data_IF_957940660943
#
_entry.id   IF_957940660943
#
_cell.length_a   1.000
_cell.length_b   1.000
_cell.length_c   1.000
_cell.angle_alpha   90.00
_cell.angle_beta   90.00
_cell.angle_gamma   90.00
#
_symmetry.space_group_name_H-M   'P 1'
#
loop_
_entity.id
_entity.type
_entity.pdbx_description
1 polymer ?
#
# COMPACT_ATOMS: atom_id res chain seq x y z
N UNK A 1 19.85 -17.48 12.36
CA UNK A 1 19.85 -16.36 11.42
C UNK A 1 21.25 -15.60 11.95
N UNK A 2 22.66 -15.41 11.61
CA UNK A 2 23.26 -14.07 11.44
C UNK A 2 22.91 -13.02 12.04
N UNK A 3 23.41 -12.22 13.21
CA UNK A 3 23.05 -11.00 13.13
C UNK A 3 23.23 -9.63 11.80
N UNK A 4 24.22 -9.88 10.81
CA UNK A 4 24.20 -9.18 9.80
C UNK A 4 23.00 -9.96 8.74
N UNK A 5 22.66 -10.98 8.73
CA UNK A 5 21.59 -11.12 7.95
C UNK A 5 20.24 -10.83 8.48
N UNK A 6 19.99 -10.65 9.85
CA UNK A 6 18.58 -9.94 10.50
C UNK A 6 18.72 -8.43 9.78
N UNK A 7 19.79 -7.75 10.19
CA UNK A 7 19.98 -6.27 9.55
C UNK A 7 19.46 -6.42 8.56
N UNK A 8 20.45 -6.57 7.66
CA UNK A 8 20.09 -6.73 5.69
C UNK A 8 18.38 -6.82 5.64
N UNK A 9 17.57 -8.07 6.48
CA UNK A 9 16.41 -8.16 6.01
C UNK A 9 15.39 -7.16 6.46
N UNK A 10 15.83 -6.76 7.92
CA UNK A 10 15.38 -5.55 8.55
C UNK A 10 15.46 -4.35 7.63
N UNK A 11 16.35 -3.81 6.95
CA UNK A 11 17.02 -2.21 6.52
C UNK A 11 15.55 -1.71 6.12
N UNK A 12 15.09 -2.74 4.54
CA UNK A 12 14.20 -2.06 3.90
C UNK A 12 12.77 -2.40 4.54
N UNK A 13 12.40 -2.88 5.54
CA UNK A 13 10.74 -2.07 6.11
C UNK A 13 11.27 -0.87 7.39
N UNK A 14 12.42 -0.92 7.76
CA UNK A 14 12.98 0.60 8.42
C UNK A 14 12.87 1.71 7.36
N UNK A 15 13.54 1.58 6.43
CA UNK A 15 13.33 2.57 5.37
C UNK A 15 12.06 2.96 4.90
N UNK A 16 11.55 1.95 4.83
CA UNK A 16 9.76 2.59 3.82
C UNK A 16 9.09 3.13 5.49
N UNK A 17 9.20 2.15 6.65
CA UNK A 17 8.71 3.05 8.07
C UNK A 17 9.17 4.48 7.92
N UNK A 18 10.43 4.81 7.63
CA UNK A 18 11.05 6.12 8.12
C UNK A 18 10.43 7.08 6.78
N UNK A 19 10.41 6.76 5.50
CA UNK A 19 9.42 7.58 5.16
C UNK A 19 8.38 7.82 4.95
N UNK A 20 7.44 6.54 5.78
CA UNK A 20 6.06 7.00 6.88
C UNK A 20 5.69 7.88 7.31
N UNK A 21 6.97 8.16 8.67
CA UNK A 21 7.05 9.02 9.57
C UNK A 21 7.48 10.63 8.70
N UNK A 22 8.39 10.31 7.81
CA UNK A 22 8.11 11.78 7.05
C UNK A 22 7.33 11.78 5.58
N UNK A 23 6.19 12.36 6.42
CA UNK A 23 4.94 12.63 5.47
C UNK A 23 4.53 11.59 4.49
N UNK A 24 4.91 10.58 4.94
CA UNK A 24 4.77 9.52 3.68
C UNK A 24 5.61 9.60 2.35
N UNK A 25 6.75 10.34 2.69
CA UNK A 25 7.62 10.83 1.21
C UNK A 25 6.99 11.79 0.25
N UNK A 26 5.87 12.97 0.50
CA UNK A 26 5.10 13.14 -0.20
C UNK A 26 5.60 14.28 -0.92
N UNK A 27 6.42 14.82 -0.52
CA UNK A 27 7.13 16.06 -0.83
C UNK A 27 8.17 15.51 -1.89
N UNK A 28 8.11 16.16 -3.78
CA UNK A 28 8.82 15.88 -4.14
C UNK A 28 10.40 15.49 -4.21
N UNK A 29 10.86 15.89 -3.70
CA UNK A 29 12.31 16.31 -2.85
C UNK A 29 12.44 14.47 -2.15
N UNK A 30 11.59 14.71 -1.15
CA UNK A 30 11.74 13.04 -0.40
C UNK A 30 10.94 12.06 -1.04
N UNK A 31 10.50 12.09 -2.11
CA UNK A 31 9.85 11.06 -2.81
C UNK A 31 11.10 10.62 -3.83
N UNK A 32 12.03 11.30 -4.16
CA UNK A 32 13.26 11.14 -5.09
C UNK A 32 14.19 10.70 -4.33
N UNK A 33 14.22 10.74 -3.03
CA UNK A 33 15.45 10.53 -1.92
C UNK A 33 14.90 9.24 -1.58
N UNK A 34 13.71 9.00 -1.49
CA UNK A 34 13.12 7.41 -1.48
C UNK A 34 13.30 6.51 -2.22
N UNK A 35 13.18 7.37 -3.56
CA UNK A 35 13.72 6.16 -4.93
C UNK A 35 15.27 5.86 -4.78
N UNK A 36 15.92 7.10 -5.00
CA UNK A 36 17.24 6.66 -5.04
C UNK A 36 17.73 5.98 -3.72
N UNK A 37 16.97 5.72 -2.09
CA UNK A 37 17.95 4.54 -1.38
C UNK A 37 16.56 3.64 -1.66
N UNK A 38 15.71 3.28 -2.51
CA UNK A 38 15.61 1.92 -2.83
C UNK A 38 16.35 1.27 -3.91
N UNK A 39 16.63 2.47 -4.69
CA UNK A 39 17.46 1.76 -6.22
C UNK A 39 19.04 1.38 -4.91
N UNK A 40 19.49 2.19 -4.21
CA UNK A 40 20.79 1.63 -3.59
C UNK A 40 20.88 0.54 -2.42
N UNK A 41 19.86 0.41 -2.27
CA UNK A 41 19.73 -1.16 -1.16
C UNK A 41 19.33 -2.67 -2.32
N UNK A 42 18.88 -1.79 -3.61
CA UNK A 42 18.74 -3.08 -4.70
C UNK A 42 19.92 -3.33 -5.10
N UNK A 43 20.88 -2.51 -4.94
CA UNK A 43 22.09 -2.17 -5.70
C UNK A 43 22.86 -3.00 -4.53
N UNK A 44 22.62 -2.86 -3.37
CA UNK A 44 23.30 -3.77 -2.15
C UNK A 44 22.97 -5.54 -2.23
N UNK A 45 21.82 -5.20 -2.85
CA UNK A 45 20.92 -6.50 -2.61
C UNK A 45 21.67 -7.69 -3.91
N UNK A 46 21.81 -6.83 -4.68
CA UNK A 46 22.70 -7.72 -5.92
C UNK A 46 23.76 -7.66 -5.80
N UNK A 47 24.58 -7.42 -5.21
CA UNK A 47 26.08 -7.22 -4.34
C UNK A 47 26.43 -8.36 -3.38
N UNK A 48 25.27 -9.07 -2.67
CA UNK A 48 25.28 -9.37 -1.59
C UNK A 48 24.96 -10.85 -2.20
N UNK A 49 25.37 -11.59 -1.31
CA UNK A 49 24.27 -13.74 -1.51
C UNK A 49 22.96 -13.67 -1.80
N UNK A 50 22.09 -12.47 -2.14
CA UNK A 50 20.40 -12.21 -2.47
C UNK A 50 20.69 -13.10 -4.13
N UNK A 51 21.94 -12.47 -4.83
CA UNK A 51 22.23 -12.27 -5.96
C UNK A 51 21.99 -13.32 -6.25
N UNK A 52 22.20 -14.76 -5.81
CA UNK A 52 22.21 -16.06 -5.81
C UNK A 52 20.68 -16.55 -6.16
N UNK A 53 19.67 -15.99 -5.78
CA UNK A 53 18.48 -16.13 -6.12
C UNK A 53 17.67 -15.46 -7.16
N UNK A 54 18.35 -14.62 -7.96
CA UNK A 54 17.98 -13.70 -8.73
C UNK A 54 16.97 -14.71 -10.10
N UNK A 55 17.74 -16.37 -10.16
CA UNK A 55 16.29 -16.88 -10.76
C UNK A 55 14.65 -16.90 -10.22
N UNK A 56 14.36 -16.80 -9.34
CA UNK A 56 13.47 -16.11 -9.12
C UNK A 56 12.90 -15.14 -9.89
N UNK A 57 13.30 -14.39 -10.40
CA UNK A 57 13.00 -13.38 -11.41
C UNK A 57 12.33 -13.54 -12.72
N UNK A 58 12.52 -14.49 -12.77
CA UNK A 58 12.29 -15.49 -14.06
C UNK A 58 10.77 -15.25 -14.44
N UNK A 59 10.46 -15.77 -13.48
CA UNK A 59 8.78 -16.12 -12.94
C UNK A 59 8.24 -14.77 -13.32
N UNK A 60 9.02 -13.43 -13.38
CA UNK A 60 8.22 -11.83 -13.26
C UNK A 60 8.65 -11.06 -14.75
N UNK A 61 9.15 -12.08 -15.60
CA UNK A 61 9.44 -11.64 -16.84
C UNK A 61 8.37 -10.99 -17.49
N UNK A 62 6.66 -11.32 -17.49
CA UNK A 62 5.46 -10.94 -17.65
C UNK A 62 5.52 -9.91 -16.80
N UNK A 63 5.19 -10.08 -15.77
CA UNK A 63 4.40 -8.58 -14.74
C UNK A 63 5.65 -7.49 -14.68
N UNK A 64 6.65 -7.98 -14.98
CA UNK A 64 8.32 -6.73 -15.21
C UNK A 64 7.88 -6.50 -17.00
N UNK A 65 7.34 -7.10 -17.35
CA UNK A 65 7.66 -6.59 -18.92
C UNK A 65 6.12 -5.71 -19.31
N UNK A 66 5.11 -5.99 -18.72
CA UNK A 66 4.13 -5.09 -18.34
C UNK A 66 4.12 -3.80 -17.43
N UNK A 67 4.58 -3.86 -16.31
CA UNK A 67 5.43 -2.31 -15.62
C UNK A 67 6.41 -1.88 -16.59
N UNK A 68 7.10 -2.35 -17.28
CA UNK A 68 7.87 -1.41 -17.99
C UNK A 68 7.03 -0.90 -19.43
N UNK A 69 6.14 -1.87 -19.68
CA UNK A 69 5.27 -1.01 -20.42
C UNK A 69 4.43 0.47 -20.02
N UNK A 70 4.17 0.15 -18.87
CA UNK A 70 4.06 1.22 -18.31
C UNK A 70 4.49 2.52 -18.50
N UNK A 71 5.96 1.96 -17.67
CA UNK A 71 7.15 3.13 -18.10
C UNK A 71 7.24 3.76 -19.62
N UNK A 72 7.13 2.83 -20.28
CA UNK A 72 7.41 3.26 -21.70
C UNK A 72 6.31 3.97 -22.25
N UNK A 73 5.06 3.75 -21.95
CA UNK A 73 3.60 4.44 -22.09
C UNK A 73 3.65 6.05 -21.35
N UNK A 74 4.53 6.30 -20.14
CA UNK A 74 4.74 7.70 -19.74
C UNK A 74 5.82 8.55 -20.10
N UNK A 75 6.59 7.15 -20.77
CA UNK A 75 7.85 8.25 -21.47
C UNK A 75 7.36 8.46 -23.04
N UNK A 76 6.23 7.81 -23.35
CA UNK A 76 5.88 8.29 -24.54
C UNK A 76 4.78 9.72 -24.55
N UNK A 77 4.49 9.64 -23.39
CA UNK A 77 3.33 11.02 -23.38
C UNK A 77 4.28 12.60 -23.54
N UNK A 78 5.90 12.44 -23.01
CA UNK A 78 6.64 12.98 -23.20
C UNK A 78 6.92 13.67 -24.51
N UNK A 79 6.42 12.95 -25.53
CA UNK A 79 6.37 13.68 -26.95
C UNK A 79 5.26 13.76 -27.60
N UNK A 80 5.51 14.78 -28.31
CA UNK A 80 3.87 15.00 -29.34
C UNK A 80 3.10 14.20 -30.07
N UNK A 81 3.62 12.73 -30.32
CA UNK A 81 3.32 11.99 -31.07
C UNK A 81 2.28 10.65 -30.54
N UNK A 82 1.30 11.59 -30.77
CA UNK A 82 -0.18 10.54 -30.39
C UNK A 82 -1.17 10.79 -31.41
N UNK A 83 -2.07 10.17 -31.30
CA UNK A 83 -3.63 10.77 -32.46
C UNK A 83 -3.87 12.00 -31.73
N UNK A 84 -3.88 13.23 -32.64
CA UNK A 84 -4.15 14.39 -32.44
C UNK A 84 -3.23 15.37 -32.60
N UNK A 85 -1.79 15.11 -32.09
CA UNK A 85 -0.48 15.37 -31.75
C UNK A 85 -0.42 16.20 -30.17
N UNK A 86 0.18 17.05 -29.87
CA UNK A 86 0.12 17.50 -28.72
C UNK A 86 -1.15 17.61 -27.91
N UNK A 87 -0.86 17.44 -27.01
CA UNK A 87 -2.35 17.57 -25.32
C UNK A 87 -2.97 19.38 -26.01
N UNK A 88 -3.88 19.09 -26.63
CA UNK A 88 -4.66 21.28 -27.00
C UNK A 88 -4.96 21.57 -25.32
N UNK A 89 -4.33 21.18 -24.22
CA UNK A 89 -4.27 22.15 -23.16
C UNK A 89 -3.08 23.12 -23.42
N UNK A 90 -2.25 22.70 -24.05
CA UNK A 90 -1.00 23.69 -24.28
C UNK A 90 -1.03 24.38 -24.96
N UNK A 91 -2.09 25.43 -25.94
CA UNK A 91 -2.86 26.16 -26.23
C UNK A 91 -3.16 27.11 -25.56
N UNK A 92 -3.60 27.21 -23.67
CA UNK A 92 -3.71 27.73 -22.95
C UNK A 92 -2.76 28.54 -22.18
N UNK A 93 -1.45 28.17 -22.38
CA UNK A 93 0.22 28.58 -21.44
C UNK A 93 0.35 29.40 -22.84
N UNK A 94 0.10 30.21 -23.49
CA UNK A 94 0.77 30.52 -24.84
C UNK A 94 2.12 30.16 -25.04
N UNK A 95 2.22 28.42 -24.95
CA UNK A 95 3.57 27.89 -25.14
C UNK A 95 3.29 26.87 -26.69
N UNK A 96 3.98 26.52 -27.03
CA UNK A 96 3.81 25.93 -28.42
C UNK A 96 3.57 24.28 -27.83
N UNK A 97 2.43 23.63 -28.52
CA UNK A 97 2.20 22.33 -28.03
C UNK A 97 3.39 21.28 -28.66
N UNK A 98 3.75 20.61 -26.99
CA UNK A 98 4.99 20.22 -27.00
C UNK A 98 4.90 18.97 -26.68
N UNK A 99 4.04 18.09 -26.28
CA UNK A 99 3.60 17.08 -25.47
C UNK A 99 2.51 16.44 -25.17
N UNK A 100 2.30 15.22 -24.95
CA UNK A 100 1.11 14.29 -24.91
C UNK A 100 0.67 14.87 -23.14
N UNK A 101 1.32 15.23 -22.69
CA UNK A 101 1.01 15.35 -21.53
C UNK A 101 1.31 17.07 -20.74
N UNK A 102 0.09 16.86 -19.69
CA UNK A 102 0.23 18.45 -19.46
C UNK A 102 1.65 19.50 -18.83
N UNK A 103 1.76 18.55 -18.29
CA UNK A 103 3.10 18.70 -17.24
C UNK A 103 4.58 17.65 -17.71
N UNK A 104 5.36 17.81 -17.90
CA UNK A 104 6.79 17.27 -18.25
C UNK A 104 7.19 16.68 -17.07
N UNK A 105 7.18 17.81 -16.12
CA UNK A 105 8.20 17.73 -15.44
C UNK A 105 7.59 16.80 -14.17
N UNK A 106 6.00 16.75 -13.76
CA UNK A 106 5.05 16.13 -12.96
C UNK A 106 5.30 15.05 -13.59
N UNK A 107 4.67 14.44 -14.80
CA UNK A 107 5.30 12.95 -15.60
C UNK A 107 7.31 12.38 -15.22
N UNK A 108 7.71 13.53 -15.51
CA UNK A 108 9.31 12.78 -15.19
C UNK A 108 9.31 12.49 -13.64
N UNK A 109 9.28 13.13 -12.75
CA UNK A 109 8.96 12.37 -11.25
C UNK A 109 7.96 11.36 -11.17
N UNK A 110 6.82 11.49 -11.82
CA UNK A 110 6.21 10.33 -11.25
C UNK A 110 7.05 8.97 -11.78
N UNK A 111 7.60 8.57 -13.25
CA UNK A 111 8.47 8.02 -13.91
C UNK A 111 9.50 7.18 -12.98
N UNK A 112 10.29 8.59 -12.39
CA UNK A 112 11.62 8.06 -11.35
C UNK A 112 10.63 7.55 -9.89
N UNK A 113 9.55 7.98 -9.28
CA UNK A 113 9.01 7.53 -8.47
C UNK A 113 8.77 5.75 -8.73
N UNK A 114 8.18 5.15 -10.17
CA UNK A 114 8.11 3.86 -10.80
C UNK A 114 8.88 3.08 -10.39
N UNK A 115 10.27 4.05 -10.89
CA UNK A 115 11.21 3.09 -10.60
C UNK A 115 11.34 2.67 -9.64
N UNK A 116 11.42 3.64 -8.17
CA UNK A 116 11.59 3.12 -6.79
C UNK A 116 10.50 1.96 -6.32
N UNK A 117 9.47 2.17 -7.27
CA UNK A 117 8.23 1.08 -7.09
C UNK A 117 9.19 -0.50 -7.69
N UNK A 118 9.46 -0.53 -9.01
CA UNK A 118 10.00 -1.39 -9.24
C UNK A 118 11.65 -1.95 -8.60
N UNK A 119 12.24 -0.98 -8.09
CA UNK A 119 13.18 -1.49 -6.73
C UNK A 119 12.82 -2.03 -5.45
N UNK A 120 11.52 -1.63 -5.51
CA UNK A 120 11.36 -2.01 -4.11
C UNK A 120 10.81 -3.18 -4.14
N UNK A 121 9.59 -3.83 -5.03
CA UNK A 121 9.52 -5.06 -5.76
C UNK A 121 10.61 -6.13 -5.88
N UNK A 122 11.63 -5.86 -6.65
CA UNK A 122 12.38 -6.89 -6.99
C UNK A 122 13.38 -7.20 -5.25
N UNK A 123 13.81 -5.77 -4.64
CA UNK A 123 13.74 -6.42 -3.08
C UNK A 123 13.00 -7.41 -2.56
N UNK A 124 11.50 -6.98 -2.52
CA UNK A 124 10.58 -8.03 -1.89
C UNK A 124 11.28 -9.18 -2.41
N UNK A 125 11.08 -9.52 -3.95
CA UNK A 125 11.23 -10.74 -4.34
C UNK A 125 12.30 -11.31 -3.90
N UNK A 126 13.43 -10.64 -4.01
CA UNK A 126 14.87 -11.55 -3.75
C UNK A 126 14.92 -11.91 -1.86
N UNK A 127 14.32 -11.25 -1.18
CA UNK A 127 13.89 -11.66 -0.11
C UNK A 127 12.63 -12.34 -0.30
N UNK A 128 11.88 -12.29 -0.80
CA UNK A 128 11.11 -13.90 -1.36
C UNK A 128 11.26 -15.02 -1.69
N UNK A 129 12.28 -15.23 -2.20
CA UNK A 129 12.62 -16.47 -2.90
C UNK A 129 13.15 -17.59 -2.17
N UNK A 130 13.15 -16.98 -1.20
CA UNK A 130 13.93 -18.62 0.00
C UNK A 130 12.28 -18.35 1.00
N UNK A 131 11.88 -19.60 1.37
CA UNK A 131 11.06 -19.21 2.28
C UNK A 131 11.21 -19.13 3.76
N UNK A 132 12.63 -19.50 3.90
CA UNK A 132 13.19 -18.98 5.73
C UNK A 132 13.79 -17.85 5.45
N UNK A 133 13.88 -16.84 4.65
CA UNK A 133 14.15 -15.65 4.75
C UNK A 133 12.52 -14.75 4.58
N UNK A 134 12.03 -15.29 3.48
CA UNK A 134 10.75 -14.28 3.37
C UNK A 134 9.92 -14.62 5.22
N UNK A 135 9.81 -15.91 5.57
CA UNK A 135 9.38 -15.37 6.74
C UNK A 135 10.31 -14.90 7.78
N UNK A 136 11.43 -14.71 7.91
CA UNK A 136 12.35 -14.18 8.58
C UNK A 136 11.79 -12.20 8.26
N UNK A 137 11.94 -11.77 7.03
CA UNK A 137 11.61 -10.58 6.49
C UNK A 137 9.79 -10.24 7.07
N UNK A 138 9.21 -11.06 6.57
CA UNK A 138 7.61 -10.47 6.98
C UNK A 138 7.57 -10.90 8.90
N UNK A 139 8.37 -11.34 9.33
CA UNK A 139 8.74 -11.41 11.03
C UNK A 139 9.42 -10.00 11.20
N UNK A 140 10.16 -9.58 10.45
CA UNK A 140 11.14 -8.22 10.69
C UNK A 140 10.11 -6.72 10.42
N UNK A 141 9.34 -7.13 8.93
CA UNK A 141 7.99 -5.67 8.63
C UNK A 141 7.49 -5.93 9.71
N UNK A 142 6.45 -7.17 10.34
CA UNK A 142 5.29 -6.85 11.73
C UNK A 142 6.30 -6.22 13.31
N UNK A 143 7.50 -6.71 12.95
CA UNK A 143 8.21 -6.26 14.25
C UNK A 143 8.48 -4.40 14.25
N UNK A 144 8.91 -3.84 12.81
CA UNK A 144 9.58 -2.61 12.49
C UNK A 144 7.75 -1.80 12.37
N UNK A 145 6.97 -2.48 12.62
CA UNK A 145 5.64 -2.15 11.94
C UNK A 145 4.68 -2.14 13.52
N UNK A 146 5.19 -2.32 14.22
CA UNK A 146 4.90 -2.87 15.60
C UNK A 146 5.16 -1.73 16.57
N UNK A 147 6.01 -1.39 16.08
CA UNK A 147 7.62 -0.12 16.78
C UNK A 147 7.19 0.76 15.96
N UNK A 148 6.85 1.23 14.52
CA UNK A 148 6.34 2.11 14.16
C UNK A 148 4.48 2.47 14.65
N UNK A 149 3.82 1.38 15.14
CA UNK A 149 2.23 1.79 15.35
C UNK A 149 2.44 2.41 17.03
N UNK A 150 3.68 1.75 17.75
CA UNK A 150 3.37 2.53 18.97
C UNK A 150 4.33 3.32 19.06
N UNK A 151 5.24 3.85 17.99
CA UNK A 151 5.66 5.22 18.29
C UNK A 151 4.35 6.31 17.35
N UNK A 152 3.61 6.17 16.56
CA UNK A 152 2.54 6.86 16.34
C UNK A 152 1.64 6.92 17.30
N UNK A 153 0.98 5.71 17.84
CA UNK A 153 0.04 6.10 19.41
C UNK A 153 0.73 7.02 20.53
N UNK A 154 2.53 7.07 20.60
CA UNK A 154 2.86 7.95 21.64
C UNK A 154 2.69 9.71 21.29
N UNK A 155 3.06 9.40 19.96
CA UNK A 155 3.20 11.22 18.77
C UNK A 155 1.52 11.50 18.98
N UNK A 156 0.97 11.04 18.55
CA UNK A 156 -0.50 10.86 18.81
C UNK A 156 -0.99 11.35 20.31
N UNK A 157 -1.27 10.59 21.19
CA UNK A 157 -1.79 11.27 22.95
C UNK A 157 -0.63 12.16 23.37
N UNK A 158 0.83 12.47 22.99
CA UNK A 158 2.06 13.79 23.12
C UNK A 158 1.11 14.62 22.69
N UNK A 159 0.33 14.80 21.40
CA UNK A 159 -0.30 15.96 20.85
C UNK A 159 1.30 16.22 19.76
N UNK A 160 1.64 15.22 19.66
CA UNK A 160 3.44 15.97 18.65
C UNK A 160 3.45 15.75 17.25
N UNK A 161 2.21 14.70 16.84
CA UNK A 161 1.67 14.54 15.22
C UNK A 161 0.90 15.78 14.74
N UNK A 162 1.12 16.09 13.63
CA UNK A 162 0.25 16.98 12.92
C UNK A 162 -0.97 16.00 13.23
N UNK A 163 -1.91 16.75 13.94
CA UNK A 163 -3.54 15.96 14.08
C UNK A 163 -4.51 16.73 12.91
N UNK A 164 -4.94 15.61 12.06
CA UNK A 164 -6.19 15.62 11.28
C UNK A 164 -7.02 15.51 11.91
N UNK A 165 -7.83 16.86 12.57
CA UNK A 165 -9.37 16.76 13.18
C UNK A 165 -9.37 15.54 14.28
N UNK A 166 -8.19 16.00 15.44
CA UNK A 166 -8.27 14.42 16.24
C UNK A 166 -7.95 13.20 15.71
N UNK A 167 -7.53 12.99 14.93
CA UNK A 167 -7.50 11.71 13.76
C UNK A 167 -5.89 11.45 13.83
N UNK A 168 -5.62 9.79 14.30
CA UNK A 168 -4.02 9.42 14.63
C UNK A 168 -3.90 9.47 12.48
N UNK A 169 -2.89 9.79 12.27
CA UNK A 169 -1.99 10.21 10.86
C UNK A 169 -1.58 8.80 10.51
N UNK A 170 -0.35 8.44 11.79
CA UNK A 170 1.08 8.12 11.62
C UNK A 170 1.89 7.98 11.03
N UNK A 171 2.13 9.71 11.15
CA UNK A 171 3.27 10.55 10.73
C UNK A 171 2.78 10.86 9.13
N UNK A 172 1.60 10.27 8.60
CA UNK A 172 0.84 11.17 7.04
C UNK A 172 0.77 12.16 7.15
N UNK A 173 0.15 12.92 6.13
CA UNK A 173 -1.07 14.03 5.97
C UNK A 173 -2.46 13.93 5.81
N UNK A 174 -2.82 12.80 5.63
CA UNK A 174 -3.94 12.10 6.04
C UNK A 174 -4.06 10.92 6.82
N UNK A 175 -5.11 11.27 7.47
CA UNK A 175 -5.18 9.65 8.04
C UNK A 175 -5.79 8.42 7.51
N UNK A 176 -6.36 8.85 6.41
CA UNK A 176 -6.78 7.61 5.79
C UNK A 176 -5.35 6.81 4.84
N UNK A 177 -4.52 7.73 4.31
CA UNK A 177 -3.00 6.82 4.22
C UNK A 177 -2.56 6.08 5.91
N UNK A 178 -2.50 6.72 6.56
CA UNK A 178 -2.34 5.55 8.22
C UNK A 178 -3.19 4.71 7.86
N UNK A 179 -4.45 4.58 7.79
CA UNK A 179 -5.27 3.25 8.10
C UNK A 179 -4.91 2.39 6.42
N UNK A 180 -4.28 2.40 5.45
CA UNK A 180 -3.91 1.67 4.67
C UNK A 180 -2.75 0.94 5.41
N UNK A 181 -2.01 1.82 5.82
CA UNK A 181 -0.80 1.05 6.09
C UNK A 181 -0.97 0.05 7.89
N UNK A 182 -1.86 0.81 8.46
CA UNK A 182 -2.24 0.03 9.62
C UNK A 182 -2.84 -1.33 9.65
N UNK A 183 -3.86 -0.58 8.56
CA UNK A 183 -4.79 -2.39 7.93
C UNK A 183 -4.03 -3.17 7.49
N UNK A 184 -2.84 -3.20 6.62
CA UNK A 184 -2.12 -3.99 6.05
C UNK A 184 -1.47 -4.87 7.22
N UNK A 185 -0.79 -3.84 7.87
CA UNK A 185 0.25 -4.33 8.83
C UNK A 185 -0.59 -5.43 10.18
N UNK A 186 -1.87 -4.90 10.22
CA UNK A 186 -2.92 -5.86 11.31
C UNK A 186 -3.70 -7.08 10.32
N UNK A 187 -3.21 -7.24 9.17
CA UNK A 187 -3.70 -8.36 8.17
C UNK A 187 -2.58 -9.65 8.57
N UNK A 188 -1.25 -8.94 7.94
CA UNK A 188 -0.34 -9.38 8.14
C UNK A 188 0.14 -9.71 9.53
N UNK A 189 0.18 -9.22 10.69
CA UNK A 189 0.46 -9.52 11.95
C UNK A 189 -0.60 -10.40 12.55
N UNK A 190 -1.83 -10.20 12.08
CA UNK A 190 -2.74 -11.66 12.51
C UNK A 190 -2.17 -12.98 11.49
N UNK A 191 -1.95 -12.89 10.61
CA UNK A 191 -1.06 -14.43 9.71
C UNK A 191 0.06 -14.35 9.97
N UNK A 192 1.05 -13.60 11.10
CA UNK A 192 1.84 -14.28 11.70
C UNK A 192 1.65 -14.55 13.06
N UNK A 193 0.70 -14.12 13.66
CA UNK A 193 -0.18 -14.59 14.84
C UNK A 193 -0.59 -16.57 14.84
N UNK A 194 -1.40 -16.48 13.56
CA UNK A 194 -1.97 -17.75 13.76
C UNK A 194 -0.93 -18.63 13.31
N UNK A 195 -0.12 -18.52 12.51
CA UNK A 195 1.22 -19.55 11.90
C UNK A 195 1.85 -19.73 13.40
N UNK A 196 2.24 -18.69 14.07
CA UNK A 196 3.24 -18.97 15.64
C UNK A 196 2.28 -19.85 16.14
N UNK A 197 1.08 -19.75 16.69
CA UNK A 197 0.25 -20.53 17.21
C UNK A 197 0.31 -21.69 17.15
N UNK A 198 0.01 -21.92 15.91
CA UNK A 198 0.24 -23.43 15.19
C UNK A 198 0.84 -23.46 15.21
N UNK A 199 2.39 -23.53 15.01
CA UNK A 199 3.75 -23.74 15.59
C UNK A 199 3.89 -24.00 16.73
N UNK A 200 3.19 -23.91 17.71
CA UNK A 200 2.97 -23.93 19.68
C UNK A 200 2.57 -25.02 19.78
N UNK A 201 1.60 -25.79 18.95
CA UNK A 201 0.30 -26.90 19.05
C UNK A 201 1.19 -27.95 19.61
N UNK A 202 0.45 -28.79 20.72
CA UNK A 202 0.96 -29.24 21.60
C UNK A 202 1.70 -29.10 22.85
N UNK A 203 2.71 -27.68 23.01
CA UNK A 203 3.04 -26.93 23.81
C UNK A 203 1.51 -26.36 24.87
N UNK A 204 1.55 -26.71 26.33
CA UNK A 204 1.04 -25.88 27.40
C UNK A 204 0.28 -24.47 27.01
N UNK A 205 -0.67 -23.98 26.91
CA UNK A 205 -1.42 -22.68 26.79
C UNK A 205 -0.05 -21.40 27.16
N UNK A 206 0.34 -21.29 28.49
CA UNK A 206 0.93 -20.22 28.91
C UNK A 206 2.25 -20.28 27.68
N UNK A 207 3.07 -21.27 27.34
CA UNK A 207 4.04 -21.27 26.67
C UNK A 207 3.68 -20.99 25.14
N UNK A 208 2.92 -21.55 24.86
CA UNK A 208 1.79 -20.63 23.55
C UNK A 208 1.78 -19.35 23.00
N UNK A 209 0.95 -18.89 24.28
CA UNK A 209 0.82 -17.22 24.59
C UNK A 209 2.36 -16.22 24.45
N UNK A 210 3.51 -17.23 25.57
CA UNK A 210 4.82 -16.39 25.19
C UNK A 210 5.49 -16.44 24.19
N UNK A 211 4.87 -17.56 23.06
CA UNK A 211 5.85 -17.53 22.12
C UNK A 211 5.49 -16.52 20.55
N UNK A 212 3.47 -16.35 21.15
CA UNK A 212 3.02 -15.61 20.09
C UNK A 212 2.75 -13.77 20.77
N UNK A 213 3.48 -13.40 21.79
CA UNK A 213 3.54 -12.37 22.88
C UNK A 213 3.60 -11.14 21.48
N UNK A 214 4.68 -11.26 21.41
CA UNK A 214 5.26 -10.16 20.11
C UNK A 214 4.46 -10.20 18.71
N UNK A 215 3.72 -10.96 18.14
CA UNK A 215 2.73 -10.87 17.05
C UNK A 215 1.49 -10.42 17.68
N UNK A 216 0.93 -10.46 19.27
CA UNK A 216 -0.18 -10.00 19.42
C UNK A 216 0.12 -8.59 19.22
N UNK A 217 1.35 -8.40 20.46
CA UNK A 217 1.09 -7.09 20.70
C UNK A 217 1.55 -6.15 19.82
N UNK A 218 2.01 -6.43 18.66
CA UNK A 218 2.14 -5.81 17.08
C UNK A 218 1.14 -5.87 16.45
N UNK A 219 -0.04 -7.05 15.83
CA UNK A 219 -0.98 -6.70 15.75
C UNK A 219 -2.12 -6.01 16.59
N UNK A 220 -2.14 -5.84 17.99
CA UNK A 220 -2.83 -5.43 18.78
C UNK A 220 -2.70 -3.42 18.53
N UNK A 221 -1.26 -3.67 18.23
CA UNK A 221 -0.80 -1.94 18.15
C UNK A 221 -1.33 -1.45 17.31
N UNK A 222 -0.86 -1.84 16.05
CA UNK A 222 -1.71 -1.89 14.62
C UNK A 222 -2.99 -1.29 14.37
N UNK A 223 -3.81 -2.54 15.36
CA UNK A 223 -5.05 -2.32 15.14
C UNK A 223 -5.74 -0.98 15.96
N UNK A 224 -4.99 -0.76 17.07
CA UNK A 224 -5.50 0.21 17.85
C UNK A 224 -5.20 1.23 16.80
N UNK A 225 -3.89 1.52 16.13
CA UNK A 225 -3.07 2.56 15.53
C UNK A 225 -4.56 3.26 14.26
N UNK A 226 -5.30 1.51 13.55
CA UNK A 226 -6.17 2.08 12.54
C UNK A 226 -7.37 1.88 12.82
N UNK A 227 -7.59 1.89 14.06
CA UNK A 227 -9.20 2.59 14.64
C UNK A 227 -9.05 4.01 15.31
N UNK A 228 -8.10 4.48 15.92
CA UNK A 228 -7.64 5.86 15.82
C UNK A 228 -7.79 6.31 14.59
N UNK A 229 -7.28 6.04 13.57
CA UNK A 229 -7.67 6.90 12.12
C UNK A 229 -8.90 6.83 12.10
N UNK A 230 -9.90 6.61 12.87
CA UNK A 230 -11.47 7.09 12.06
C UNK A 230 -11.59 6.76 10.41
N UNK A 231 -11.05 6.26 9.93
CA UNK A 231 -11.49 5.83 8.28
C UNK A 231 -12.08 4.59 8.42
N UNK A 232 -13.31 5.32 7.85
CA UNK A 232 -14.52 4.03 7.48
C UNK A 232 -14.13 2.84 6.79
N UNK A 233 -13.54 3.31 5.25
CA UNK A 233 -13.16 2.66 4.82
C UNK A 233 -12.14 1.47 4.67
N UNK A 234 -11.17 2.44 5.71
CA UNK A 234 -10.06 1.95 5.54
C UNK A 234 -10.02 0.56 6.77
N UNK A 235 -10.73 1.20 7.40
CA UNK A 235 -11.67 -0.37 8.73
C UNK A 235 -12.27 -1.42 8.18
N UNK A 236 -13.13 -0.98 7.62
CA UNK A 236 -13.96 -1.65 6.51
C UNK A 236 -13.22 -3.08 5.83
N UNK A 237 -12.11 -1.89 5.06
CA UNK A 237 -11.41 -3.37 3.86
C UNK A 237 -10.98 -3.86 5.13
N UNK A 238 -10.20 -3.64 6.21
CA UNK A 238 -9.42 -4.41 6.52
C UNK A 238 -10.40 -5.50 7.79
N UNK A 239 -11.37 -5.21 7.96
CA UNK A 239 -12.14 -6.39 8.97
C UNK A 239 -12.54 -7.43 7.46
N UNK A 240 -13.01 -6.87 6.19
CA UNK A 240 -13.07 -7.93 5.28
C UNK A 240 -11.78 -9.11 5.18
N UNK A 241 -10.66 -8.10 4.81
CA UNK A 241 -9.46 -9.34 4.39
C UNK A 241 -8.99 -10.07 5.61
N UNK A 242 -9.24 -9.23 7.01
CA UNK A 242 -9.37 -10.24 8.15
C UNK A 242 -10.37 -11.58 8.46
N UNK A 243 -11.42 -11.48 7.96
CA UNK A 243 -12.90 -12.02 7.40
C UNK A 243 -12.33 -13.69 6.78
N UNK A 244 -11.76 -12.47 5.37
CA UNK A 244 -11.54 -13.32 4.57
C UNK A 244 -10.29 -14.78 4.92
N UNK A 245 -9.07 -13.91 5.81
CA UNK A 245 -8.16 -14.53 5.76
C UNK A 245 -8.64 -15.83 7.03
N UNK A 246 -9.42 -15.75 7.76
CA UNK A 246 -10.38 -16.22 8.84
C UNK A 246 -10.74 -16.97 8.99
N UNK A 247 -11.83 -17.16 7.60
CA UNK A 247 -12.68 -18.33 6.84
C UNK A 247 -11.69 -19.01 6.21
N UNK A 248 -11.19 -18.58 5.53
CA UNK A 248 -9.94 -19.56 4.57
C UNK A 248 -8.98 -20.56 5.53
N UNK A 249 -8.44 -19.58 7.10
CA UNK A 249 -7.50 -20.86 7.79
C UNK A 249 -8.53 -21.57 8.28
N UNK A 250 -9.62 -21.26 8.84
CA UNK A 250 -10.58 -22.24 9.86
C UNK A 250 -11.17 -23.83 8.65
N UNK A 251 -11.41 -22.78 7.52
CA UNK A 251 -12.12 -23.73 6.37
C UNK A 251 -10.69 -25.29 6.16
N UNK A 252 -9.48 -24.83 5.68
CA UNK A 252 -8.62 -25.57 5.57
C UNK A 252 -8.07 -25.91 7.20
N UNK A 253 -7.98 -25.47 8.29
CA UNK A 253 -7.80 -26.21 9.84
C UNK A 253 -8.35 -26.12 10.91
N UNK A 254 -9.04 -26.87 10.66
CA UNK A 254 -9.97 -27.11 11.71
C UNK A 254 -9.89 -26.69 13.57
N UNK A 255 -8.43 -27.47 13.43
CA UNK A 255 -8.00 -27.32 14.81
C UNK A 255 -7.62 -25.87 15.11
N UNK A 256 -7.31 -24.99 14.17
CA UNK A 256 -6.87 -23.43 14.07
C UNK A 256 -8.29 -22.45 15.10
N UNK A 257 -9.28 -23.33 15.02
CA UNK A 257 -10.43 -22.36 15.95
C UNK A 257 -9.88 -21.77 17.05
N UNK A 258 -9.38 -22.36 17.80
CA UNK A 258 -8.98 -21.80 19.02
C UNK A 258 -7.93 -20.29 18.78
N UNK A 259 -7.14 -20.08 17.73
CA UNK A 259 -6.50 -19.22 17.60
C UNK A 259 -7.48 -17.97 17.67
N UNK A 260 -8.73 -18.23 16.46
CA UNK A 260 -9.16 -17.58 15.63
C UNK A 260 -10.40 -17.49 16.78
N UNK A 261 -10.82 -17.59 17.68
CA UNK A 261 -11.63 -16.98 18.63
C UNK A 261 -11.05 -16.23 19.46
N UNK A 262 -9.57 -16.84 19.83
CA UNK A 262 -8.40 -15.91 20.63
C UNK A 262 -8.42 -14.47 19.74
N UNK A 263 -8.22 -14.58 18.51
CA UNK A 263 -8.36 -13.10 17.84
C UNK A 263 -9.28 -12.61 17.54
N UNK A 264 -10.48 -13.15 17.15
CA UNK A 264 -12.02 -12.26 17.46
C UNK A 264 -12.21 -12.11 18.53
N UNK A 265 -11.81 -12.61 19.80
CA UNK A 265 -11.82 -12.19 21.00
C UNK A 265 -10.87 -10.74 20.91
N UNK A 266 -9.97 -11.07 20.68
CA UNK A 266 -8.61 -9.32 20.84
C UNK A 266 -9.57 -8.36 20.05
N UNK A 267 -9.81 -8.84 18.54
CA UNK A 267 -10.50 -7.28 17.90
C UNK A 267 -11.95 -7.27 18.63
N UNK A 268 -12.28 -7.87 19.19
CA UNK A 268 -13.97 -7.85 20.25
C UNK A 268 -13.59 -6.90 21.60
N UNK A 269 -12.70 -7.38 22.13
CA UNK A 269 -11.90 -6.45 23.28
C UNK A 269 -11.71 -5.15 22.29
N UNK A 270 -10.60 -5.23 21.54
CA UNK A 270 -10.34 -3.45 21.10
C UNK A 270 -11.45 -2.58 20.52
N UNK A 271 -12.35 -3.48 19.68
CA UNK A 271 -13.18 -2.89 19.48
C UNK A 271 -14.69 -2.21 20.66
N UNK A 272 -14.43 -2.88 21.58
CA UNK A 272 -15.14 -2.68 23.12
C UNK A 272 -14.64 -1.56 23.69
N UNK A 273 -13.64 -1.75 23.87
CA UNK A 273 -12.75 -0.36 24.51
C UNK A 273 -12.56 1.05 24.15
N UNK A 274 -12.90 1.22 22.38
CA UNK A 274 -12.93 2.10 21.71
C UNK A 274 -14.44 2.57 22.05
N UNK A 275 -15.13 1.74 21.49
CA UNK A 275 -16.81 2.21 21.52
C UNK A 275 -17.02 2.58 22.91
N UNK A 276 -17.25 2.23 24.27
CA UNK A 276 -16.75 2.47 25.51
C UNK A 276 -16.44 4.04 25.92
N UNK A 277 -14.89 3.81 25.24
CA UNK A 277 -13.80 5.09 25.55
C UNK A 277 -14.44 6.38 25.23
N UNK A 278 -15.80 6.16 24.65
CA UNK A 278 -16.34 7.71 24.27
C UNK A 278 -15.88 8.50 23.16
N UNK A 279 -15.55 8.00 22.35
CA UNK A 279 -14.69 9.07 20.90
C UNK A 279 -15.88 9.26 20.36
N UNK A 280 -16.25 10.29 20.75
CA UNK A 280 -17.43 11.31 20.30
C UNK A 280 -16.97 11.10 18.49
N UNK A 281 -15.71 11.64 18.17
CA UNK A 281 -15.07 11.18 16.98
C UNK A 281 -15.76 10.07 15.66
N UNK A 282 -15.31 9.17 16.58
CA UNK A 282 -16.49 7.94 15.20
C UNK A 282 -17.52 8.13 15.32
N UNK A 283 -18.32 8.50 16.23
CA UNK A 283 -20.01 8.18 16.46
C UNK A 283 -20.23 9.38 15.85
N UNK A 284 -19.94 10.97 15.35
CA UNK A 284 -19.66 11.95 14.66
C UNK A 284 -19.90 12.02 13.35
N UNK A 285 -18.54 10.79 13.28
CA UNK A 285 -17.96 10.47 12.01
C UNK A 285 -18.85 9.67 10.72
N UNK A 286 -19.61 8.62 12.04
CA UNK A 286 -20.82 7.96 11.51
C UNK A 286 -22.16 8.74 10.87
N UNK A 287 -22.48 9.13 11.78
CA UNK A 287 -23.28 10.78 11.63
C UNK A 287 -23.14 11.61 10.32
N UNK A 288 -21.82 11.54 10.06
CA UNK A 288 -21.53 12.87 9.06
C UNK A 288 -21.74 12.06 7.88
N UNK A 289 -22.42 11.13 7.19
CA UNK A 289 -22.10 10.48 6.11
C UNK A 289 -22.20 12.06 4.63
N UNK A 290 -23.26 12.17 4.64
CA UNK A 290 -24.10 12.73 3.43
C UNK A 290 -23.09 14.07 3.39
N UNK A 291 -22.60 14.64 3.90
CA UNK A 291 -21.65 15.70 3.71
C UNK A 291 -20.70 15.91 2.75
N UNK A 292 -20.09 14.60 3.50
CA UNK A 292 -18.27 13.96 2.56
C UNK A 292 -18.78 13.16 1.01
N UNK A 293 -20.13 12.49 1.02
CA UNK A 293 -20.29 12.09 -0.15
C UNK A 293 -20.65 12.84 -1.35
N UNK A 294 -21.17 14.15 -1.08
CA UNK A 294 -21.79 15.09 -1.84
C UNK A 294 -20.40 15.92 -2.28
N UNK A 295 -19.58 16.69 -1.80
CA UNK A 295 -17.86 16.70 -1.79
C UNK A 295 -16.93 16.01 -3.06
N UNK A 296 -17.36 14.62 -2.84
CA UNK A 296 -16.13 13.32 -3.72
C UNK A 296 -17.11 13.44 -4.64
N UNK A 297 -18.48 13.88 -4.94
CA UNK A 297 -19.49 13.29 -6.06
C UNK A 297 -19.00 14.29 -7.00
N UNK A 298 -19.41 15.43 -6.65
CA UNK A 298 -18.69 16.42 -7.34
C UNK A 298 -16.94 16.52 -7.99
N UNK A 299 -16.59 16.12 -7.05
CA UNK A 299 -14.80 15.95 -7.71
C UNK A 299 -14.49 14.73 -8.38
N UNK A 300 -15.75 13.53 -8.21
CA UNK A 300 -15.51 12.12 -8.97
C UNK A 300 -15.84 12.91 -10.49
N UNK A 301 -17.27 13.44 -10.59
CA UNK A 301 -18.02 13.89 -11.85
C UNK A 301 -17.11 14.65 -12.82
N UNK A 302 -16.03 15.97 -11.77
CA UNK A 302 -15.10 16.87 -12.53
C UNK A 302 -14.13 15.56 -13.50
N UNK A 303 -13.28 15.07 -12.61
CA UNK A 303 -12.17 14.27 -12.95
C UNK A 303 -13.06 13.02 -13.92
N UNK A 304 -13.64 12.08 -13.81
CA UNK A 304 -14.23 11.67 -14.65
C UNK A 304 -14.70 12.09 -16.38
N UNK A 305 -15.40 13.49 -16.12
CA UNK A 305 -14.76 14.40 -17.63
C UNK A 305 -13.88 14.70 -18.00
N UNK A 306 -12.39 14.86 -17.35
CA UNK A 306 -11.08 15.19 -17.38
C UNK A 306 -10.76 13.63 -18.15
N UNK A 307 -11.12 12.28 -17.49
CA UNK A 307 -10.65 11.26 -18.28
C UNK A 307 -11.50 11.14 -19.84
N UNK A 308 -12.59 11.79 -19.85
CA UNK A 308 -13.78 11.43 -21.33
C UNK A 308 -12.90 12.07 -22.19
N UNK A 309 -12.46 13.36 -21.64
CA UNK A 309 -11.66 14.49 -22.24
C UNK A 309 -10.20 14.13 -23.21
N UNK A 310 -9.54 13.14 -22.05
CA UNK A 310 -8.35 12.39 -23.00
C UNK A 310 -8.44 11.07 -22.84
N UNK A 311 -8.97 10.04 -22.86
CA UNK A 311 -9.07 8.70 -22.67
C UNK A 311 -7.92 7.79 -22.82
N UNK A 312 -7.22 7.96 -24.20
CA UNK A 312 -6.56 7.13 -24.64
C UNK A 312 -5.23 7.40 -24.01
N UNK A 313 -4.45 8.32 -23.69
CA UNK A 313 -2.79 8.46 -23.09
C UNK A 313 -3.32 9.21 -21.64
N UNK A 314 -4.62 10.11 -21.34
CA UNK A 314 -4.75 10.73 -20.18
C UNK A 314 -4.26 12.00 -20.13
N UNK A 315 -3.86 12.63 -19.20
CA UNK A 315 -3.26 14.28 -18.80
C UNK A 315 -1.62 14.18 -18.99
N UNK A 316 -1.30 13.11 -18.64
CA UNK A 316 0.41 12.64 -18.60
C UNK A 316 0.22 12.56 -16.69
N UNK A 317 1.05 11.46 -16.57
CA UNK A 317 1.12 11.03 -15.05
C UNK A 317 1.55 12.25 -13.73
N UNK A 318 0.86 12.38 -12.64
CA UNK A 318 1.25 13.33 -11.97
C UNK A 318 0.98 14.56 -12.17
N UNK A 319 -0.17 14.51 -13.31
CA UNK A 319 -0.40 16.09 -13.81
C UNK A 319 -2.09 16.04 -12.95
N UNK A 320 -2.49 15.44 -11.92
CA UNK A 320 -3.64 15.53 -11.13
C UNK A 320 -3.96 17.33 -10.80
N UNK A 321 -2.66 17.73 -10.42
CA UNK A 321 -2.79 19.06 -9.55
C UNK A 321 -3.29 20.76 -11.24
N UNK A 322 -2.27 20.44 -12.01
CA UNK A 322 -2.58 21.00 -13.09
C UNK A 322 -4.16 21.01 -13.50
N UNK A 323 -4.33 19.63 -14.07
CA UNK A 323 -5.48 19.51 -14.56
C UNK A 323 -7.20 20.04 -13.56
N UNK A 324 -6.79 19.39 -12.32
CA UNK A 324 -7.51 19.85 -11.07
C UNK A 324 -7.46 21.65 -11.43
N UNK A 325 -6.75 22.32 -11.27
CA UNK A 325 -6.69 23.53 -11.30
C UNK A 325 -7.15 24.14 -12.98
N UNK A 326 -6.97 23.61 -13.86
CA UNK A 326 -7.55 23.74 -15.17
C UNK A 326 -9.43 23.52 -15.58
N UNK A 327 -9.42 22.51 -14.40
CA UNK A 327 -10.96 22.13 -14.64
C UNK A 327 -11.70 23.02 -13.66
N UNK A 328 -11.00 23.85 -12.55
CA UNK A 328 -12.09 24.59 -11.74
C UNK A 328 -12.61 25.64 -12.66
N UNK A 329 -13.85 25.59 -11.74
CA UNK A 329 -14.92 27.06 -11.91
C UNK A 329 -15.39 27.64 -11.12
N UNK A 330 -15.83 28.80 -10.88
CA UNK A 330 -15.82 29.49 -9.25
C UNK A 330 -17.18 28.94 -8.77
N UNK A 331 -17.63 27.78 -9.24
CA UNK A 331 -18.48 27.34 -8.69
C UNK A 331 -18.48 26.02 -7.60
N UNK A 332 -17.14 25.54 -8.42
CA UNK A 332 -16.31 24.48 -8.21
C UNK A 332 -15.03 24.88 -6.96
N UNK A 333 -14.62 25.77 -7.33
CA UNK A 333 -13.37 26.56 -6.76
C UNK A 333 -13.47 25.95 -5.19
N UNK A 334 -14.43 26.29 -4.34
CA UNK A 334 -14.63 26.27 -3.32
C UNK A 334 -14.14 24.56 -2.46
N UNK A 335 -14.33 23.68 -3.11
CA UNK A 335 -14.43 22.46 -2.98
C UNK A 335 -13.42 21.54 -3.57
N UNK A 336 -12.69 22.33 -4.56
CA UNK A 336 -11.45 21.70 -5.45
C UNK A 336 -10.09 22.63 -5.07
N UNK A 337 -10.12 23.63 -4.74
CA UNK A 337 -8.75 24.32 -4.18
C UNK A 337 -8.26 23.29 -3.40
N UNK A 338 -7.96 22.84 -2.24
CA UNK A 338 -7.64 22.50 -1.18
C UNK A 338 -7.19 21.01 -2.00
N UNK A 339 -7.59 20.42 -2.64
CA UNK A 339 -7.65 18.81 -2.98
C UNK A 339 -6.49 18.56 -4.12
N UNK A 340 -6.04 17.32 -3.64
CA UNK A 340 -4.35 17.09 -4.40
C UNK A 340 -4.41 15.70 -4.94
N UNK A 341 -5.94 15.25 -5.00
CA UNK A 341 -5.93 13.87 -5.31
C UNK A 341 -7.62 13.83 -5.92
N UNK A 342 -7.52 12.46 -6.46
CA UNK A 342 -9.10 12.24 -7.02
C UNK A 342 -9.70 11.52 -5.94
N UNK A 343 -8.99 11.95 -4.48
CA UNK A 343 -9.48 10.32 -3.18
C UNK A 343 -10.48 9.06 -3.93
N UNK A 344 -10.06 8.58 -5.58
CA UNK A 344 -9.85 7.48 -5.89
C UNK A 344 -8.99 7.18 -6.99
N UNK A 345 -7.95 6.39 -6.71
CA UNK A 345 -6.54 5.51 -7.52
C UNK A 345 -7.01 5.16 -8.52
N UNK A 346 -8.32 4.69 -8.70
CA UNK A 346 -8.44 3.49 -10.36
C UNK A 346 -8.90 5.14 -11.22
N UNK A 347 -9.96 5.90 -11.02
CA UNK A 347 -10.26 7.09 -11.63
C UNK A 347 -8.80 7.90 -11.79
N UNK A 348 -7.78 8.19 -10.47
CA UNK A 348 -6.59 9.28 -11.39
C UNK A 348 -5.62 8.49 -12.00
N UNK A 349 -5.64 6.95 -11.78
CA UNK A 349 -4.30 6.64 -12.95
C UNK A 349 -5.24 6.67 -14.68
N UNK A 350 -6.84 6.45 -14.69
CA UNK A 350 -7.47 6.52 -15.80
C UNK A 350 -7.06 7.99 -16.40
N UNK A 351 -7.13 8.85 -15.54
CA UNK A 351 -7.34 10.27 -15.84
C UNK A 351 -5.76 10.86 -17.01
N UNK A 352 -4.79 10.45 -15.52
CA UNK A 352 -3.63 11.15 -15.88
C UNK A 352 -2.61 9.87 -16.81
N UNK A 353 -3.34 8.73 -17.23
CA UNK A 353 -2.37 7.62 -17.64
C UNK A 353 -3.33 7.38 -18.74
N UNK A 354 -4.39 7.74 -18.77
CA UNK A 354 -5.83 6.98 -19.51
C UNK A 354 -5.82 5.79 -19.83
N UNK A 355 -6.32 4.84 -20.63
CA UNK A 355 -6.70 3.30 -20.56
C UNK A 355 -5.46 2.79 -20.80
N UNK A 356 -4.08 3.16 -22.29
CA UNK A 356 -3.10 2.82 -22.75
C UNK A 356 -1.98 2.39 -21.41
N UNK A 357 -2.13 3.67 -21.12
CA UNK A 357 -0.85 3.70 -19.55
C UNK A 357 -1.60 2.96 -18.38
N UNK A 358 -2.75 2.60 -17.77
CA UNK A 358 -3.22 2.56 -16.97
C UNK A 358 -3.06 0.75 -17.00
N UNK A 359 -3.73 0.54 -18.06
CA UNK A 359 -3.92 -1.36 -18.08
C UNK A 359 -2.75 -2.50 -17.73
N UNK A 360 -1.76 -1.89 -18.58
CA UNK A 360 -0.43 -2.26 -18.58
C UNK A 360 -0.17 -2.60 -16.89
N UNK A 361 -0.22 -1.45 -16.00
CA UNK A 361 -0.35 -1.42 -14.86
C UNK A 361 -1.21 -2.21 -13.86
N UNK A 362 -2.18 -2.29 -14.06
CA UNK A 362 -3.70 -3.23 -13.69
C UNK A 362 -3.27 -4.63 -14.20
N UNK A 363 -2.73 -4.94 -14.95
CA UNK A 363 -2.17 -5.91 -15.45
C UNK A 363 -0.84 -6.67 -14.98
N UNK A 364 -0.22 -5.86 -14.14
CA UNK A 364 0.69 -6.12 -13.41
C UNK A 364 0.53 -6.78 -12.17
N UNK A 365 -0.16 -5.96 -11.84
CA UNK A 365 -0.51 -6.40 -10.29
C UNK A 365 -1.83 -7.81 -9.83
N UNK A 366 -2.84 -7.49 -11.26
CA UNK A 366 -3.67 -8.65 -11.38
C UNK A 366 -2.63 -9.92 -11.56
N UNK A 367 -1.80 -10.09 -12.25
CA UNK A 367 -0.81 -10.89 -12.65
C UNK A 367 0.11 -11.38 -11.10
N UNK A 368 0.78 -10.39 -10.91
CA UNK A 368 1.12 -10.80 -9.16
C UNK A 368 0.57 -11.17 -8.12
N UNK A 369 -0.77 -10.86 -8.06
CA UNK A 369 -1.36 -11.02 -7.00
C UNK A 369 -2.31 -12.82 -7.29
N UNK A 370 -2.89 -12.62 -8.27
CA UNK A 370 -3.44 -13.92 -9.72
C UNK A 370 -2.62 -15.15 -9.60
N UNK A 371 -1.43 -14.91 -9.78
CA UNK A 371 -0.10 -16.31 -9.52
C UNK A 371 0.06 -16.53 -8.64
N UNK A 372 -0.32 -15.57 -7.10
CA UNK A 372 -0.10 -16.29 -6.01
C UNK A 372 -0.96 -16.63 -5.62
N UNK A 373 -1.82 -16.29 -6.03
CA UNK A 373 -3.24 -17.14 -5.49
C UNK A 373 -3.74 -18.17 -5.48
N UNK A 374 -3.29 -18.90 -7.31
CA UNK A 374 -2.90 -19.84 -8.15
C UNK A 374 -2.14 -20.53 -7.05
N UNK A 375 -1.15 -20.34 -6.19
CA UNK A 375 -0.53 -21.11 -5.47
C UNK A 375 -0.76 -21.36 -3.80
N UNK A 376 -1.95 -20.61 -3.22
CA UNK A 376 -2.58 -20.73 -1.94
C UNK A 376 -3.16 -22.10 -1.78
N UNK A 377 -3.23 -23.27 -1.39
CA UNK A 377 -3.02 -24.73 -1.33
C UNK A 377 -2.17 -25.33 -1.49
N UNK A 378 -1.11 -25.24 -1.92
CA UNK A 378 0.04 -26.26 -2.26
C UNK A 378 1.49 -25.67 -0.97
N UNK A 379 1.94 -26.92 -0.60
CA UNK A 379 2.88 -27.41 0.21
C UNK A 379 2.56 -26.11 1.44
N UNK A 380 3.59 -25.92 2.47
CA UNK A 380 4.24 -25.45 4.11
C UNK A 380 3.89 -23.66 3.62
N UNK A 381 3.68 -23.17 4.87
CA UNK A 381 3.72 -21.47 4.88
C UNK A 381 2.56 -21.00 4.41
N UNK A 382 1.52 -21.61 4.01
CA UNK A 382 -0.09 -21.34 3.49
C UNK A 382 -0.54 -20.23 4.50
N UNK A 383 -0.55 -20.26 5.48
CA UNK A 383 -0.91 -19.17 6.66
C UNK A 383 -0.32 -17.95 6.30
N UNK A 384 1.00 -17.47 5.83
CA UNK A 384 1.51 -16.16 5.58
C UNK A 384 0.82 -15.52 4.18
N UNK A 385 1.25 -16.68 3.37
CA UNK A 385 0.87 -16.32 2.16
C UNK A 385 -0.05 -15.87 2.02
N UNK A 386 -1.61 -16.76 2.10
CA UNK A 386 -2.94 -15.98 2.26
C UNK A 386 -3.00 -14.86 3.38
N UNK A 387 -2.06 -14.56 4.12
CA UNK A 387 -1.82 -13.22 4.91
C UNK A 387 -1.32 -12.24 3.66
N UNK A 388 -0.47 -12.49 3.19
CA UNK A 388 -0.34 -11.46 2.29
C UNK A 388 -0.95 -11.12 0.91
N UNK A 389 -1.65 -12.49 0.29
CA UNK A 389 -3.06 -11.90 -0.52
C UNK A 389 -3.75 -11.23 0.12
N UNK A 390 -4.75 -11.49 1.53
CA UNK A 390 -5.64 -10.70 2.40
C UNK A 390 -5.29 -9.48 2.30
N UNK A 391 -4.02 -9.09 2.12
CA UNK A 391 -3.87 -7.96 3.08
C UNK A 391 -4.07 -6.79 1.25
N UNK A 392 -3.53 -7.34 0.16
CA UNK A 392 -4.13 -6.46 -0.92
C UNK A 392 -5.33 -5.71 -1.34
N UNK A 393 -6.33 -6.63 -0.33
CA UNK A 393 -7.84 -6.41 -0.06
C UNK A 393 -7.62 -4.99 0.56
N UNK A 394 -7.45 -4.79 1.46
CA UNK A 394 -7.03 -3.53 1.81
C UNK A 394 -6.94 -2.38 1.21
N UNK A 395 -5.45 -2.63 0.25
CA UNK A 395 -4.89 -1.62 -0.38
C UNK A 395 -6.25 -1.25 -1.41
N UNK A 396 -6.79 -2.32 -2.28
CA UNK A 396 -7.46 -2.31 -2.99
C UNK A 396 -8.67 -2.09 -3.38
N UNK A 397 -9.21 -1.99 -1.82
CA UNK A 397 -10.50 -1.69 -2.11
C UNK A 397 -10.72 -0.57 -1.09
N UNK A 398 -9.63 -0.07 -0.15
CA UNK A 398 -9.85 1.48 -0.12
C UNK A 398 -9.23 2.30 -0.98
N UNK A 399 -8.37 1.55 -2.16
CA UNK A 399 -8.11 3.03 -3.36
C UNK A 399 -9.16 3.26 -3.87
N UNK A 400 -10.54 2.13 -3.96
CA UNK A 400 -11.99 2.84 -4.36
C UNK A 400 -12.47 4.44 -3.48
N UNK A 401 -11.90 4.98 -2.55
CA UNK A 401 -12.46 5.96 -1.96
C UNK A 401 -11.04 6.74 -1.39
N UNK A 402 -10.07 6.17 -1.34
CA UNK A 402 -8.47 7.18 -1.05
C UNK A 402 -7.81 7.27 -1.56
N UNK A 403 -6.26 7.84 -1.80
CA UNK A 403 -5.54 8.35 -2.57
C UNK A 403 -4.45 7.81 -2.25
N UNK A 404 -4.32 6.65 -1.40
CA UNK A 404 -3.21 6.18 -0.41
C UNK A 404 -2.02 5.47 -1.29
N UNK A 405 -1.99 5.45 -2.98
CA UNK A 405 -1.23 4.67 -3.51
C UNK A 405 -0.54 5.74 -4.10
N UNK A 406 -1.07 6.86 -4.14
CA UNK A 406 0.09 8.25 -4.61
C UNK A 406 0.75 8.92 -3.23
N UNK A 407 0.94 8.46 -2.43
CA UNK A 407 2.02 8.22 -1.38
C UNK A 407 2.87 7.38 -1.61
N UNK A 408 3.78 8.00 -2.12
CA UNK A 408 5.08 7.03 -2.47
C UNK A 408 5.42 5.94 -1.41
N UNK A 409 5.53 6.57 -0.32
CA UNK A 409 5.75 5.24 0.71
C UNK A 409 5.26 4.35 1.00
N UNK A 410 3.97 4.24 0.95
CA UNK A 410 2.48 3.41 1.12
C UNK A 410 3.08 2.60 -0.52
N UNK A 411 2.74 3.60 -1.61
CA UNK A 411 3.28 2.40 -2.78
C UNK A 411 4.29 1.50 -2.79
N UNK A 412 5.77 2.49 -2.24
CA UNK A 412 7.06 1.56 -2.38
C UNK A 412 6.71 0.21 -1.28
N UNK A 413 5.66 0.39 -0.07
CA UNK A 413 5.61 -0.36 0.68
C UNK A 413 5.10 -1.79 0.11
N UNK A 414 4.26 -1.35 -0.36
CA UNK A 414 3.26 -2.31 -1.12
C UNK A 414 3.59 -3.11 -2.02
N UNK A 415 4.67 -2.51 -2.83
CA UNK A 415 5.67 -2.83 -4.24
C UNK A 415 5.86 -4.01 -3.69
N UNK A 416 6.88 -3.68 -2.47
CA UNK A 416 7.75 -4.72 -1.45
C UNK A 416 7.11 -5.62 -1.05
N UNK A 417 5.93 -5.70 -0.72
CA UNK A 417 5.17 -6.70 -0.05
C UNK A 417 5.09 -8.06 -1.13
N UNK A 418 4.63 -6.99 -2.16
CA UNK A 418 3.85 -7.67 -3.43
C UNK A 418 5.50 -8.66 -3.96
N UNK A 419 6.20 -7.94 -4.43
CA UNK A 419 7.23 -8.81 -4.51
C UNK A 419 7.60 -9.89 -3.44
N UNK A 420 7.71 -9.99 -2.19
CA UNK A 420 7.59 -10.55 -1.64
C UNK A 420 6.84 -11.91 -1.34
N UNK A 421 5.58 -11.87 -1.42
CA UNK A 421 4.24 -12.34 -1.89
C UNK A 421 4.54 -13.27 -3.35
N UNK A 422 5.11 -12.64 -4.34
CA UNK A 422 4.90 -13.19 -5.68
C UNK A 422 5.97 -14.20 -5.59
N UNK A 423 7.72 -13.91 -4.84
CA UNK A 423 8.59 -14.95 -4.86
C UNK A 423 8.30 -16.21 -3.85
N UNK A 424 7.67 -15.62 -2.59
CA UNK A 424 7.16 -16.15 -1.67
C UNK A 424 6.19 -17.76 -1.86
N UNK A 425 5.13 -17.31 -2.82
CA UNK A 425 4.80 -17.97 -3.59
C UNK A 425 5.10 -19.21 -4.65
N UNK A 426 6.09 -19.03 -4.99
CA UNK A 426 7.26 -19.72 -5.85
C UNK A 426 8.35 -20.38 -5.31
N UNK A 427 8.61 -20.00 -4.21
CA UNK A 427 9.71 -20.13 -3.37
C UNK A 427 9.99 -21.99 -2.89
N UNK A 428 10.86 -22.71 -3.32
CA UNK A 428 11.84 -23.80 -3.16
C UNK A 428 11.43 -24.37 -1.94
N UNK A 429 10.77 -25.07 -1.46
CA UNK A 429 10.81 -25.50 0.47
C UNK A 429 12.64 -26.74 -0.10
N UNK A 430 13.56 -26.34 0.82
CA UNK A 430 14.40 -27.36 1.13
C UNK A 430 14.10 -28.41 1.55
#
# INVERSE_FOLDING_TARGET
MSAPVAVALAATPILLVMAHLAFGANQPAAAQWLTAALGAALLIAVATPLRRDMGALDAALVPGGLFLATIGVALWTLTPFGPGGAHPAWTWAAVGADALTVDRSSTVMEIVKLMGLGSAFVIGALQGARRDRAEATLQATIWVGGAYAALSLVSFVSGLQIAQGGRLTGGFLSANSGATVFGMLTVLGLALFLRDWRRAEGRGFARRLTRTAVSIACTSLTATCLLLTASRLGMAATVGAVAVLLVWTFAREPKSRSAGLLAAGLFGVIGVVLLLGGNDLIWSRIGSTQVGLADRGALFATHWKAFIASPVFGWGLGTFDTVNLHLMTAETAPELWTIRATHNVYLQWLEEAGVVGTLPMVLTIAWVIGASLLRVGEGRGQGLLIGLVCMNLVVLVHGLADFALQVPSIAAFWSFLLGLQFAFARGRSR
#
